data_IF_052476583698
#
_entry.id   IF_052476583698
#
_cell.length_a   1.000
_cell.length_b   1.000
_cell.length_c   1.000
_cell.angle_alpha   90.00
_cell.angle_beta   90.00
_cell.angle_gamma   90.00
#
_symmetry.space_group_name_H-M   'P 1'
#
loop_
_entity.id
_entity.type
_entity.pdbx_description
1 polymer ?
#
# COMPACT_ATOMS: atom_id res chain seq x y z
N UNK A 1 -11.66 -9.64 -7.48
CA UNK A 1 -12.03 -8.51 -6.61
C UNK A 1 -13.61 -8.17 -7.29
N UNK A 2 -14.37 -7.78 -6.03
CA UNK A 2 -15.95 -7.18 -6.82
C UNK A 2 -15.36 -5.66 -6.82
N UNK A 3 -14.46 -4.71 -6.58
CA UNK A 3 -14.59 -3.19 -5.98
C UNK A 3 -13.39 -2.81 -7.61
N UNK A 4 -13.27 -1.16 -7.72
CA UNK A 4 -12.46 -0.88 -8.37
C UNK A 4 -11.11 -1.14 -7.88
N UNK A 5 -9.86 -1.01 -8.47
CA UNK A 5 -8.80 -0.39 -8.35
C UNK A 5 -8.49 0.85 -7.07
N UNK A 6 -8.51 2.01 -7.55
CA UNK A 6 -8.63 3.26 -6.86
C UNK A 6 -9.59 2.42 -5.35
N UNK A 7 -10.68 1.86 -5.11
CA UNK A 7 -11.34 1.79 -4.26
C UNK A 7 -10.73 0.47 -3.22
N UNK A 8 -10.02 0.31 -3.52
CA UNK A 8 -8.44 -1.12 -2.91
C UNK A 8 -7.43 0.05 -2.63
N UNK A 9 -7.02 -1.12 -1.65
CA UNK A 9 -5.83 -0.86 -0.81
C UNK A 9 -5.08 -2.21 -0.70
N UNK A 10 -4.05 -2.40 -1.51
CA UNK A 10 -2.79 -3.47 -1.28
C UNK A 10 -2.02 -3.33 -0.31
N UNK A 11 -2.08 -3.92 0.79
CA UNK A 11 -1.34 -4.02 1.91
C UNK A 11 -0.18 -5.23 2.08
N UNK A 12 0.84 -5.22 2.47
CA UNK A 12 1.98 -5.87 2.59
C UNK A 12 3.22 -5.53 2.85
N UNK A 13 4.68 -6.35 2.26
CA UNK A 13 6.04 -6.33 2.27
C UNK A 13 6.81 -6.69 1.66
N UNK A 14 6.19 -7.19 0.29
CA UNK A 14 6.99 -7.24 -0.95
C UNK A 14 7.22 -5.97 -1.99
N UNK A 15 8.09 -5.69 -2.15
CA UNK A 15 8.15 -4.65 -3.39
C UNK A 15 7.74 -5.56 -4.60
N UNK A 16 7.51 -6.04 -5.27
CA UNK A 16 7.33 -6.76 -6.63
C UNK A 16 5.43 -6.55 -6.71
N UNK A 17 5.15 -7.25 -5.12
CA UNK A 17 3.66 -6.76 -4.93
C UNK A 17 3.29 -5.27 -5.28
N UNK A 18 3.75 -4.57 -4.18
CA UNK A 18 3.50 -3.12 -4.34
C UNK A 18 3.81 -2.23 -5.59
N UNK A 19 4.63 -3.11 -6.78
CA UNK A 19 4.74 -2.30 -7.75
C UNK A 19 3.19 -3.17 -8.39
N UNK A 20 3.22 -4.21 -8.83
CA UNK A 20 1.57 -4.71 -9.41
C UNK A 20 0.26 -3.89 -9.24
N UNK A 21 0.70 -3.38 -7.56
CA UNK A 21 -0.91 -2.91 -6.92
C UNK A 21 -0.97 -1.23 -7.83
N UNK A 22 0.72 -0.72 -7.71
CA UNK A 22 0.66 0.30 -8.02
C UNK A 22 0.34 0.63 -9.90
N UNK A 23 0.62 -0.86 -10.99
CA UNK A 23 0.32 -0.65 -11.93
C UNK A 23 -1.26 -1.03 -12.38
N UNK A 24 -2.30 -1.89 -11.22
CA UNK A 24 -3.16 -2.12 -11.29
C UNK A 24 -4.37 -0.80 -10.75
N UNK A 25 -3.26 0.95 -10.49
CA UNK A 25 -4.38 1.78 -10.08
C UNK A 25 -4.75 1.68 -8.64
N UNK A 26 -4.38 0.31 -8.12
CA UNK A 26 -4.30 0.24 -6.30
C UNK A 26 -3.53 1.41 -5.18
N UNK A 27 -4.42 1.64 -4.57
CA UNK A 27 -3.66 2.44 -2.81
C UNK A 27 -2.62 1.03 -2.80
N UNK A 28 -1.51 1.83 -2.54
CA UNK A 28 -0.04 0.52 -1.89
C UNK A 28 -0.06 1.35 -0.75
N UNK A 29 0.16 0.35 0.84
CA UNK A 29 0.62 0.11 1.97
C UNK A 29 1.91 -0.78 1.95
N UNK A 30 3.10 -0.27 2.22
CA UNK A 30 4.00 -1.44 2.13
C UNK A 30 4.42 -1.04 3.82
N UNK A 31 4.23 -2.21 4.54
CA UNK A 31 5.14 -3.07 6.26
C UNK A 31 6.46 -3.39 5.57
N UNK A 32 7.74 -3.18 5.73
CA UNK A 32 9.13 -4.10 4.78
C UNK A 32 9.69 -4.81 6.40
N UNK A 33 9.90 -5.97 5.76
CA UNK A 33 10.33 -6.68 6.59
C UNK A 33 12.13 -6.48 6.65
N UNK A 34 12.73 -7.21 7.53
CA UNK A 34 14.06 -7.92 7.47
C UNK A 34 15.26 -8.00 6.12
N UNK A 35 14.07 -8.79 5.18
CA UNK A 35 14.18 -8.70 3.81
C UNK A 35 13.77 -7.84 3.03
N UNK A 36 13.12 -7.33 3.22
CA UNK A 36 12.74 -5.93 2.11
C UNK A 36 12.96 -4.40 2.11
N UNK A 37 13.23 -4.44 3.62
CA UNK A 37 13.16 -2.57 4.34
C UNK A 37 14.55 -2.17 3.65
N UNK A 38 15.46 -2.84 2.76
CA UNK A 38 16.40 -2.25 2.48
C UNK A 38 16.39 -2.36 0.65
N UNK A 39 15.43 -2.47 0.31
CA UNK A 39 14.43 -2.29 -0.98
C UNK A 39 13.84 -1.02 -1.15
N UNK A 40 13.78 -0.30 -2.77
CA UNK A 40 13.78 0.45 -3.12
C UNK A 40 11.45 0.23 -3.59
N UNK A 41 11.05 0.86 -2.71
CA UNK A 41 9.68 0.95 -3.20
C UNK A 41 8.90 1.98 -3.89
N UNK A 42 7.97 1.41 -4.78
CA UNK A 42 7.84 3.20 -6.18
C UNK A 42 7.11 4.42 -5.08
N UNK A 43 7.20 5.17 -5.53
CA UNK A 43 7.22 6.76 -4.27
C UNK A 43 5.65 6.78 -4.12
N UNK A 44 4.77 6.03 -4.94
CA UNK A 44 3.45 6.15 -5.00
C UNK A 44 3.08 5.15 -3.34
N UNK A 45 4.02 4.48 -2.76
CA UNK A 45 3.88 3.22 -1.80
C UNK A 45 3.85 3.88 -0.55
N UNK A 46 3.06 4.00 0.63
CA UNK A 46 2.97 4.52 1.66
C UNK A 46 3.56 3.32 2.65
N UNK A 47 4.95 3.47 3.40
CA UNK A 47 5.93 3.10 4.37
C UNK A 47 5.02 3.14 5.55
N UNK A 48 5.28 2.37 6.32
CA UNK A 48 5.11 2.32 7.96
C UNK A 48 6.13 1.21 8.53
N UNK A 49 6.45 1.05 9.83
CA UNK A 49 7.46 0.13 10.35
C UNK A 49 6.56 -1.17 11.08
N UNK A 50 5.23 -0.48 11.58
CA UNK A 50 4.52 -2.08 11.84
C UNK A 50 3.01 -1.89 11.57
N UNK A 51 2.77 -2.81 11.36
CA UNK A 51 0.88 -2.51 10.71
C UNK A 51 -0.11 -1.78 12.19
N UNK A 52 0.38 -1.74 13.30
CA UNK A 52 -0.48 -1.09 14.34
C UNK A 52 0.40 0.17 14.05
N UNK A 53 1.09 1.06 13.27
CA UNK A 53 1.38 2.17 12.86
C UNK A 53 0.12 2.94 11.78
N UNK A 54 -0.36 2.07 10.98
CA UNK A 54 -1.35 2.35 9.62
C UNK A 54 -2.19 3.17 10.46
N UNK A 55 -2.66 4.15 10.32
CA UNK A 55 -3.99 4.96 10.53
C UNK A 55 -4.91 4.32 9.38
N UNK A 56 -5.59 3.14 10.10
CA UNK A 56 -6.81 2.78 8.64
C UNK A 56 -7.75 3.54 8.47
N UNK A 57 -8.19 4.47 9.26
CA UNK A 57 -9.77 5.22 9.83
C UNK A 57 -9.55 5.99 8.22
N UNK A 58 -8.20 6.63 8.45
CA UNK A 58 -7.52 7.63 7.83
C UNK A 58 -7.59 7.43 6.58
N UNK A 59 -6.64 5.94 6.44
CA UNK A 59 -6.40 5.65 4.95
C UNK A 59 -7.62 5.88 4.14
N UNK A 60 -8.59 5.01 4.93
CA UNK A 60 -9.88 4.61 4.04
C UNK A 60 -10.96 5.69 3.79
N UNK A 61 -11.04 7.07 4.87
CA UNK A 61 -11.64 7.64 4.44
C UNK A 61 -11.01 9.33 3.18
N UNK A 62 -9.33 8.44 3.05
CA UNK A 62 -8.86 9.81 2.27
C UNK A 62 -9.45 8.96 1.02
N UNK A 63 -9.65 8.14 0.58
CA UNK A 63 -10.45 7.48 -0.81
C UNK A 63 -11.26 7.65 -1.31
N UNK A 64 -12.70 8.79 -0.74
CA UNK A 64 -13.59 9.18 -0.80
C UNK A 64 -13.56 10.47 -1.40
N UNK A 65 -12.65 11.05 -2.15
CA UNK A 65 -12.28 12.49 -3.06
C UNK A 65 -11.99 11.84 -4.40
N UNK A 66 -12.66 11.65 -5.09
CA UNK A 66 -13.06 11.81 -6.80
C UNK A 66 -14.62 12.28 -7.11
#
# INVERSE_FOLDING_TARGET
MGVEPEESIAIGDSVNGSIAAVQAGMHCVAVPNDVTHFLSFHEKVLRYKAFSEIPINELIMGQGKG
#
